data_IF_603281508632
#
_entry.id   IF_603281508632
#
_cell.length_a   1.000
_cell.length_b   1.000
_cell.length_c   1.000
_cell.angle_alpha   90.00
_cell.angle_beta   90.00
_cell.angle_gamma   90.00
#
_symmetry.space_group_name_H-M   'P 1'
#
loop_
_entity.id
_entity.type
_entity.pdbx_description
1 polymer ?
#
# COMPACT_ATOMS: atom_id res chain seq x y z
N UNK A 1 33.30 9.44 -14.10
CA UNK A 1 33.38 8.66 -15.18
C UNK A 1 32.31 9.26 -16.40
N UNK A 2 32.33 10.61 -16.87
CA UNK A 2 31.95 10.74 -18.21
C UNK A 2 31.24 9.89 -18.92
N UNK A 3 30.19 9.34 -19.41
CA UNK A 3 29.74 8.27 -20.53
C UNK A 3 29.58 9.40 -21.27
N UNK A 4 30.49 9.45 -22.44
CA UNK A 4 30.62 10.03 -24.17
C UNK A 4 29.65 9.17 -24.71
N UNK A 5 28.36 9.99 -25.06
CA UNK A 5 26.85 9.82 -25.26
C UNK A 5 27.39 9.96 -26.94
N UNK A 6 28.29 8.68 -28.05
CA UNK A 6 28.31 8.75 -29.13
C UNK A 6 27.25 9.32 -29.68
N UNK A 7 26.41 10.31 -30.46
CA UNK A 7 25.30 10.58 -30.88
C UNK A 7 25.48 9.65 -32.54
N UNK A 8 24.42 8.50 -32.14
CA UNK A 8 23.91 7.87 -33.56
C UNK A 8 22.97 8.32 -34.15
N UNK A 9 23.93 9.41 -35.27
CA UNK A 9 22.75 10.04 -36.23
C UNK A 9 21.86 8.93 -37.26
N UNK A 10 20.68 8.39 -36.99
CA UNK A 10 19.83 8.23 -37.53
C UNK A 10 19.09 9.19 -38.69
N UNK A 11 20.01 8.72 -39.61
CA UNK A 11 18.59 9.25 -40.97
C UNK A 11 17.46 8.84 -41.43
N UNK A 12 17.01 9.40 -41.25
CA UNK A 12 15.05 8.99 -41.09
C UNK A 12 14.59 8.96 -42.86
N UNK A 13 13.92 8.16 -43.73
CA UNK A 13 13.68 8.12 -45.01
C UNK A 13 12.03 8.38 -44.66
N UNK A 14 11.24 9.18 -45.10
CA UNK A 14 9.78 9.18 -44.96
C UNK A 14 9.28 9.31 -46.39
N UNK A 15 8.50 7.80 -46.46
CA UNK A 15 7.63 7.99 -47.92
C UNK A 15 6.22 8.39 -46.87
N UNK A 16 5.79 9.61 -47.78
CA UNK A 16 4.80 10.44 -47.36
C UNK A 16 4.08 10.93 -48.71
N UNK A 17 2.87 10.96 -48.09
CA UNK A 17 2.22 11.34 -49.89
C UNK A 17 2.43 12.62 -49.82
N UNK A 18 1.81 13.33 -50.82
CA UNK A 18 1.23 14.51 -51.47
C UNK A 18 0.78 15.29 -50.62
N UNK A 19 -0.30 14.72 -50.47
CA UNK A 19 -1.37 15.49 -49.22
C UNK A 19 -0.99 16.00 -48.37
N UNK A 20 -0.18 15.26 -47.10
CA UNK A 20 0.63 15.34 -45.97
C UNK A 20 1.76 16.28 -46.32
N UNK A 21 2.59 15.84 -47.56
CA UNK A 21 3.42 16.92 -47.90
C UNK A 21 3.02 18.39 -47.68
N UNK A 22 2.07 18.56 -48.64
CA UNK A 22 1.52 19.93 -48.80
C UNK A 22 1.15 20.54 -47.28
N UNK A 23 0.53 19.70 -46.25
CA UNK A 23 -0.19 20.01 -44.77
C UNK A 23 1.33 20.70 -43.89
N UNK A 24 2.40 19.60 -44.15
CA UNK A 24 3.32 20.02 -43.27
C UNK A 24 4.12 21.36 -43.70
N UNK A 25 4.14 21.28 -45.03
CA UNK A 25 4.23 22.43 -45.75
C UNK A 25 3.60 23.72 -45.16
N UNK A 26 2.78 23.91 -44.90
CA UNK A 26 1.37 24.67 -44.53
C UNK A 26 2.40 25.06 -42.90
N UNK A 27 1.92 24.19 -42.41
CA UNK A 27 3.17 24.44 -40.98
C UNK A 27 3.97 24.67 -40.96
N UNK A 28 4.91 24.57 -41.35
CA UNK A 28 6.24 24.68 -41.69
C UNK A 28 6.47 26.38 -42.03
N UNK A 29 5.30 26.83 -42.79
CA UNK A 29 5.36 28.02 -43.18
C UNK A 29 4.94 29.04 -41.91
N UNK A 30 3.62 28.34 -41.43
CA UNK A 30 3.36 29.05 -40.66
C UNK A 30 4.13 29.40 -39.08
N UNK A 31 5.07 28.47 -39.11
CA UNK A 31 6.20 28.33 -37.78
C UNK A 31 7.47 29.37 -38.16
N UNK A 32 7.59 29.48 -39.25
CA UNK A 32 8.99 30.37 -40.10
C UNK A 32 10.21 28.75 -39.63
N UNK A 33 9.48 27.52 -39.71
CA UNK A 33 10.90 26.70 -39.76
C UNK A 33 10.76 25.70 -40.82
N UNK A 34 11.92 24.71 -40.88
CA UNK A 34 12.80 23.85 -41.82
C UNK A 34 11.63 22.53 -41.60
N UNK A 35 10.74 22.01 -42.85
CA UNK A 35 10.35 21.16 -42.90
C UNK A 35 10.96 19.95 -41.68
N UNK A 36 12.08 19.58 -42.01
CA UNK A 36 13.25 18.61 -41.11
C UNK A 36 13.26 18.80 -39.63
N UNK A 37 13.27 20.42 -39.69
CA UNK A 37 13.33 20.79 -37.78
C UNK A 37 11.84 20.45 -37.28
N UNK A 38 10.38 20.62 -38.04
CA UNK A 38 9.22 20.67 -37.54
C UNK A 38 8.95 19.00 -37.64
N UNK A 39 9.49 18.52 -38.08
CA UNK A 39 9.37 17.04 -38.36
C UNK A 39 9.94 16.36 -36.69
N UNK A 40 11.68 16.52 -36.23
CA UNK A 40 11.77 16.48 -35.97
C UNK A 40 11.27 16.69 -34.09
N UNK A 41 11.09 18.10 -34.19
CA UNK A 41 10.39 18.46 -33.29
C UNK A 41 8.98 17.68 -32.71
N UNK A 42 7.88 17.19 -34.01
CA UNK A 42 6.90 16.46 -33.78
C UNK A 42 7.28 15.23 -32.94
N UNK A 43 8.06 14.35 -33.83
CA UNK A 43 8.91 13.37 -32.97
C UNK A 43 8.96 13.41 -31.57
N UNK A 44 9.67 14.27 -31.41
CA UNK A 44 10.39 14.36 -30.12
C UNK A 44 9.66 14.96 -28.81
N UNK A 45 8.47 15.79 -29.52
CA UNK A 45 7.58 16.03 -28.22
C UNK A 45 6.62 14.66 -28.65
N UNK A 46 6.24 14.05 -29.27
CA UNK A 46 5.57 12.57 -29.16
C UNK A 46 5.86 11.41 -28.32
N UNK A 47 7.79 11.34 -28.86
CA UNK A 47 8.25 10.65 -27.88
C UNK A 47 8.31 10.92 -26.52
N UNK A 48 8.75 12.66 -26.17
CA UNK A 48 8.47 12.84 -24.37
C UNK A 48 7.32 12.44 -23.71
N UNK A 49 6.09 12.89 -24.35
CA UNK A 49 4.66 12.74 -24.42
C UNK A 49 4.29 11.24 -23.47
N UNK A 50 4.97 10.21 -24.74
CA UNK A 50 4.98 9.37 -24.50
C UNK A 50 5.90 8.36 -23.20
N UNK A 51 6.87 8.87 -23.33
CA UNK A 51 8.11 8.68 -22.04
C UNK A 51 6.98 8.92 -20.94
N UNK A 52 6.60 10.33 -20.74
CA UNK A 52 6.12 10.99 -19.66
C UNK A 52 4.58 10.07 -19.23
N UNK A 53 3.84 9.33 -20.20
CA UNK A 53 2.42 9.18 -19.99
C UNK A 53 2.99 7.62 -19.60
N UNK A 54 4.53 6.92 -19.84
CA UNK A 54 4.83 5.28 -19.20
C UNK A 54 5.28 5.67 -18.05
N UNK A 55 5.97 6.94 -17.64
CA UNK A 55 6.38 6.59 -16.30
C UNK A 55 5.08 6.73 -15.51
N UNK A 56 4.08 7.66 -15.73
CA UNK A 56 2.68 7.66 -14.71
C UNK A 56 2.40 6.47 -14.80
N UNK A 57 1.78 5.85 -15.69
CA UNK A 57 1.65 4.51 -15.93
C UNK A 57 1.96 3.60 -14.83
N UNK A 58 3.31 3.71 -14.95
CA UNK A 58 4.77 2.74 -13.69
C UNK A 58 4.91 2.96 -12.69
N UNK A 59 4.06 4.25 -12.49
CA UNK A 59 4.03 5.11 -11.32
C UNK A 59 2.64 4.37 -10.44
N UNK A 60 1.40 4.75 -11.17
CA UNK A 60 0.30 4.12 -11.16
C UNK A 60 0.60 2.92 -9.98
N UNK A 61 0.81 1.64 -10.90
CA UNK A 61 0.64 0.39 -10.85
C UNK A 61 1.42 0.11 -9.55
N UNK A 62 2.35 0.79 -9.57
CA UNK A 62 3.37 0.85 -8.47
C UNK A 62 2.30 1.14 -6.76
N UNK A 63 1.90 2.32 -6.94
CA UNK A 63 0.68 3.07 -5.99
C UNK A 63 -0.48 1.85 -5.54
N UNK A 64 -0.65 1.57 -6.88
CA UNK A 64 -1.86 0.36 -6.17
C UNK A 64 -1.43 -0.90 -5.62
N UNK A 65 0.09 -1.87 -6.06
CA UNK A 65 0.75 -2.62 -5.44
C UNK A 65 0.77 -2.22 -4.22
N UNK A 66 1.63 -0.92 -3.46
CA UNK A 66 1.57 -0.67 -2.42
C UNK A 66 0.05 -0.22 -1.55
N UNK A 67 -0.90 0.20 -1.74
CA UNK A 67 -2.31 0.18 -1.57
C UNK A 67 -2.51 -1.25 -1.19
N UNK A 68 -2.70 -2.17 -1.96
CA UNK A 68 -2.71 -3.44 -1.64
C UNK A 68 -2.07 -4.29 -0.48
N UNK A 69 -0.77 -4.01 -0.63
CA UNK A 69 0.05 -4.35 0.27
C UNK A 69 0.07 -3.73 1.93
N UNK A 70 -0.48 -2.05 1.85
CA UNK A 70 -0.80 -1.59 2.84
C UNK A 70 -2.32 -2.54 4.14
N UNK A 71 -3.32 -2.49 2.93
CA UNK A 71 -4.13 -3.02 3.24
C UNK A 71 -3.92 -4.61 3.81
N UNK A 72 -3.40 -5.21 3.36
CA UNK A 72 -3.38 -6.72 3.86
C UNK A 72 -2.21 -6.34 5.26
N UNK A 73 -1.13 -5.02 5.48
CA UNK A 73 -0.65 -4.81 6.67
C UNK A 73 -1.91 -4.57 7.76
N UNK A 74 -2.72 -3.78 7.85
CA UNK A 74 -3.48 -3.16 8.44
C UNK A 74 -4.13 -4.43 8.85
N UNK A 75 -4.72 -5.49 8.19
CA UNK A 75 -5.41 -6.50 8.39
C UNK A 75 -4.60 -7.26 9.79
N UNK A 76 -3.19 -7.82 9.45
CA UNK A 76 -2.10 -7.91 10.09
C UNK A 76 -1.63 -7.44 11.39
N UNK A 77 -2.14 -6.39 11.70
CA UNK A 77 -2.12 -5.83 12.44
C UNK A 77 -3.11 -5.79 13.39
N UNK A 78 -4.10 -6.02 13.20
CA UNK A 78 -5.53 -6.05 14.00
C UNK A 78 -5.43 -7.44 14.43
N UNK A 79 -4.99 -8.30 13.61
CA UNK A 79 -5.34 -9.75 14.18
C UNK A 79 -3.71 -9.78 15.21
N UNK A 80 -2.84 -9.55 15.19
CA UNK A 80 -1.82 -9.76 16.24
C UNK A 80 -2.43 -9.03 17.55
N UNK A 81 -3.09 -7.47 17.28
CA UNK A 81 -4.01 -6.40 18.57
C UNK A 81 -4.36 -7.76 19.26
N UNK A 82 -5.64 -8.64 18.38
CA UNK A 82 -6.47 -9.43 19.13
C UNK A 82 -5.76 -10.42 19.89
N UNK A 83 -4.62 -11.08 19.25
CA UNK A 83 -4.00 -11.96 20.09
C UNK A 83 -3.27 -11.69 21.00
N UNK A 84 -2.96 -10.37 20.91
CA UNK A 84 -2.12 -10.12 22.30
C UNK A 84 -2.84 -9.88 23.44
N UNK A 85 -4.12 -9.37 23.04
CA UNK A 85 -5.49 -9.19 24.00
C UNK A 85 -5.68 -10.26 24.80
N UNK A 86 -5.67 -11.73 23.34
CA UNK A 86 -6.17 -12.99 24.24
C UNK A 86 -5.10 -13.60 24.85
N UNK A 87 -4.10 -13.09 24.69
CA UNK A 87 -3.01 -13.68 25.60
C UNK A 87 -2.30 -13.07 27.14
N UNK A 88 -3.06 -11.75 27.23
CA UNK A 88 -3.17 -11.37 28.31
C UNK A 88 -4.31 -11.98 29.14
N UNK A 89 -5.32 -11.65 29.09
CA UNK A 89 -6.51 -12.50 29.44
C UNK A 89 -6.07 -14.03 29.67
N UNK A 90 -5.52 -14.96 29.24
CA UNK A 90 -4.68 -16.36 29.44
C UNK A 90 -3.69 -15.76 30.65
N UNK A 91 -3.11 -15.27 30.31
CA UNK A 91 -1.98 -14.58 31.53
C UNK A 91 -2.55 -14.66 32.78
N UNK A 92 -3.77 -13.70 32.65
CA UNK A 92 -4.13 -13.28 33.91
C UNK A 92 -5.20 -14.27 34.20
N UNK A 93 -5.98 -15.13 33.71
CA UNK A 93 -6.67 -17.08 34.36
C UNK A 93 -5.75 -17.49 34.65
N UNK A 94 -4.62 -17.78 34.20
CA UNK A 94 -3.37 -18.44 34.65
C UNK A 94 -2.87 -18.01 36.36
N UNK A 95 -2.83 -16.89 36.41
CA UNK A 95 -1.85 -15.78 37.53
C UNK A 95 -3.18 -16.11 38.24
N UNK A 96 -4.96 -15.99 38.07
CA UNK A 96 -5.80 -16.92 39.29
C UNK A 96 -6.11 -17.82 39.57
N UNK A 97 -5.53 -18.97 38.61
CA UNK A 97 -5.96 -20.37 38.81
C UNK A 97 -4.58 -21.10 39.70
N UNK A 98 -3.37 -20.23 39.77
CA UNK A 98 -2.10 -20.29 40.67
C UNK A 98 -2.06 -20.23 41.59
N UNK A 99 -2.94 -18.64 42.44
CA UNK A 99 -3.64 -18.20 43.58
C UNK A 99 -4.31 -19.02 43.96
N UNK A 100 -5.71 -19.42 43.54
CA UNK A 100 -6.23 -20.34 43.83
C UNK A 100 -5.68 -21.52 44.07
N UNK A 101 -4.45 -22.20 43.79
CA UNK A 101 -4.11 -23.47 43.89
C UNK A 101 -3.84 -22.82 44.86
N UNK A 102 -3.05 -22.00 45.54
CA UNK A 102 -2.11 -21.70 46.73
C UNK A 102 -2.87 -21.86 47.97
N UNK A 103 -4.46 -21.17 47.95
CA UNK A 103 -4.97 -21.32 48.93
C UNK A 103 -6.04 -22.57 49.38
N UNK A 104 -6.07 -23.58 48.55
CA UNK A 104 -6.75 -24.24 48.89
C UNK A 104 -5.82 -25.44 49.32
N UNK A 105 -4.37 -25.68 49.95
CA UNK A 105 -3.48 -26.23 50.32
C UNK A 105 -3.03 -25.40 51.83
N UNK A 106 -3.89 -24.31 51.99
CA UNK A 106 -3.53 -23.76 53.50
C UNK A 106 -4.78 -23.86 54.46
N UNK A 107 -5.80 -24.08 54.37
CA UNK A 107 -6.81 -24.41 55.02
C UNK A 107 -6.78 -25.75 55.86
N UNK A 108 -6.20 -25.99 56.87
CA UNK A 108 -5.98 -26.77 58.02
C UNK A 108 -7.03 -26.31 59.13
N UNK A 109 -8.16 -26.07 58.73
CA UNK A 109 -9.06 -27.05 60.14
C UNK A 109 -9.79 -25.62 61.04
N UNK A 110 -10.75 -25.05 60.46
CA UNK A 110 -11.58 -25.06 61.91
C UNK A 110 -12.69 -24.59 61.40
N UNK A 111 -13.95 -25.76 60.75
CA UNK A 111 -15.15 -26.38 60.57
C UNK A 111 -15.87 -25.52 61.57
N UNK A 112 -16.27 -24.56 61.68
CA UNK A 112 -17.80 -23.88 62.26
C UNK A 112 -18.82 -23.56 61.53
N UNK A 113 -19.91 -24.40 61.50
CA UNK A 113 -20.88 -24.84 61.44
C UNK A 113 -21.82 -23.11 61.11
N UNK A 114 -22.65 -23.55 59.92
CA UNK A 114 -23.53 -21.52 59.46
C UNK A 114 -23.10 -20.74 59.57
N UNK A 115 -23.52 -20.44 58.06
CA UNK A 115 -24.61 -20.00 57.77
C UNK A 115 -24.61 -19.74 55.51
N UNK A 116 -25.70 -19.82 55.61
CA UNK A 116 -25.97 -19.26 53.97
C UNK A 116 -25.75 -17.70 53.80
N UNK A 117 -24.58 -17.60 53.00
CA UNK A 117 -25.18 -16.34 51.32
C UNK A 117 -24.59 -16.62 50.42
N UNK A 118 -25.76 -16.23 49.40
CA UNK A 118 -25.57 -16.51 48.00
C UNK A 118 -24.51 -15.77 47.53
N UNK A 119 -23.91 -16.42 45.89
CA UNK A 119 -22.76 -15.78 45.15
C UNK A 119 -23.78 -14.02 44.42
N UNK A 120 -23.03 -13.24 44.64
CA UNK A 120 -23.50 -12.20 44.17
C UNK A 120 -23.28 -11.71 43.00
N UNK A 121 -24.89 -11.36 42.46
CA UNK A 121 -24.68 -11.16 40.96
C UNK A 121 -24.03 -10.00 40.33
N UNK A 122 -22.67 -10.14 39.99
CA UNK A 122 -21.71 -9.09 39.98
C UNK A 122 -21.86 -9.26 37.92
N UNK A 123 -22.56 -9.87 37.39
CA UNK A 123 -22.44 -9.66 35.85
C UNK A 123 -23.54 -9.73 34.80
N UNK A 124 -24.76 -9.24 35.85
CA UNK A 124 -25.98 -8.43 34.31
C UNK A 124 -25.35 -6.97 34.01
N UNK A 125 -24.55 -6.41 34.33
CA UNK A 125 -24.39 -5.25 34.13
C UNK A 125 -23.67 -4.75 32.40
N UNK A 126 -23.54 -5.22 32.02
CA UNK A 126 -22.25 -5.86 30.88
C UNK A 126 -23.18 -5.66 29.43
N UNK A 127 -24.14 -5.59 29.34
CA UNK A 127 -25.36 -6.12 28.36
C UNK A 127 -26.32 -5.36 28.38
N UNK A 128 -26.27 -3.80 28.21
CA UNK A 128 -26.99 -2.55 27.49
C UNK A 128 -26.09 -1.69 26.94
#
# INVERSE_FOLDING_TARGET
MSEDLKLQTANLYLNISDEWLEKLDKIALEKEQNIEELVLDIIGNYLSESKLTLENNQLLEKYEQLSQRLETLEKKDYQIERLTTKLDILEKLVATLQTKNTQEDNDNGEWDDEFEDEPDEVLTDFLL
#
